data_IF_667994116975
#
_entry.id   IF_667994116975
#
_cell.length_a   1.000
_cell.length_b   1.000
_cell.length_c   1.000
_cell.angle_alpha   90.00
_cell.angle_beta   90.00
_cell.angle_gamma   90.00
#
_symmetry.space_group_name_H-M   'P 1'
#
loop_
_entity.id
_entity.type
_entity.pdbx_description
1 polymer ?
#
# COMPACT_ATOMS: atom_id res chain seq x y z
N UNK A 1 -20.83 34.85 10.94
CA UNK A 1 -19.42 34.33 11.08
C UNK A 1 -19.89 33.09 10.19
N UNK A 2 -19.02 33.11 9.15
CA UNK A 2 -18.93 32.45 7.70
C UNK A 2 -17.31 31.59 8.31
N UNK A 3 -17.67 30.43 8.39
CA UNK A 3 -16.55 29.25 8.35
C UNK A 3 -15.19 29.85 6.99
N UNK A 4 -14.11 29.55 7.04
CA UNK A 4 -13.22 29.39 5.79
C UNK A 4 -13.42 27.86 5.29
N UNK A 5 -13.62 27.86 3.49
CA UNK A 5 -13.72 26.82 3.19
C UNK A 5 -12.39 26.49 2.69
N UNK A 6 -12.19 25.52 2.99
CA UNK A 6 -10.61 24.65 3.12
C UNK A 6 -10.58 24.02 1.66
N UNK A 7 -10.06 25.04 0.76
CA UNK A 7 -9.26 24.56 -0.86
C UNK A 7 -8.96 23.64 -1.16
N UNK A 8 -8.96 22.53 -2.09
CA UNK A 8 -8.04 21.32 -2.64
C UNK A 8 -6.82 22.62 -3.09
N UNK A 9 -5.53 22.73 -2.68
CA UNK A 9 -4.66 23.19 -3.21
C UNK A 9 -2.88 23.65 -1.89
N UNK A 10 -3.68 23.01 -0.58
CA UNK A 10 -2.41 23.23 0.31
C UNK A 10 -1.12 22.69 0.39
N UNK A 11 -0.82 21.75 -0.72
CA UNK A 11 1.03 21.81 -1.12
C UNK A 11 2.01 22.56 -0.96
N UNK A 12 1.68 23.28 -0.53
CA UNK A 12 2.66 24.80 -0.45
C UNK A 12 3.06 24.86 -1.76
N UNK A 13 2.76 25.36 -2.61
CA UNK A 13 3.65 25.45 -4.22
C UNK A 13 4.95 26.05 -3.96
N UNK A 14 5.81 25.85 -5.25
CA UNK A 14 7.46 26.27 -5.61
C UNK A 14 6.66 27.57 -4.66
N UNK A 15 7.29 27.76 -3.46
CA UNK A 15 8.06 29.72 -2.60
C UNK A 15 8.36 30.36 -3.38
N UNK A 16 7.71 31.44 -3.83
CA UNK A 16 7.55 32.78 -4.42
C UNK A 16 8.53 33.99 -3.85
N UNK A 17 9.19 33.31 -3.01
CA UNK A 17 10.29 33.82 -2.26
C UNK A 17 11.56 33.90 -3.13
N UNK A 18 12.37 34.87 -3.02
CA UNK A 18 14.05 35.01 -3.34
C UNK A 18 14.71 33.76 -3.04
N UNK A 19 15.53 32.86 -3.46
CA UNK A 19 16.61 32.27 -2.84
C UNK A 19 16.15 30.73 -2.31
N UNK A 20 14.62 30.15 -3.28
CA UNK A 20 14.83 28.72 -2.92
C UNK A 20 16.01 27.98 -3.58
N UNK A 21 16.56 28.41 -4.87
CA UNK A 21 17.62 27.59 -5.37
C UNK A 21 18.44 27.47 -4.55
N UNK A 22 18.96 28.77 -4.33
CA UNK A 22 20.29 28.51 -3.18
C UNK A 22 20.27 27.90 -2.11
N UNK A 23 18.96 28.02 -1.82
CA UNK A 23 18.13 26.77 -0.08
C UNK A 23 18.19 25.66 -0.60
N UNK A 24 17.77 25.16 -1.73
CA UNK A 24 17.99 23.77 -2.27
C UNK A 24 19.47 23.65 -2.20
N UNK A 25 20.34 24.48 -2.97
CA UNK A 25 21.94 24.34 -2.93
C UNK A 25 22.63 23.93 -1.55
N UNK A 26 22.37 24.76 -0.76
CA UNK A 26 23.10 24.57 0.46
C UNK A 26 22.49 22.93 1.20
N UNK A 27 21.04 22.78 1.28
CA UNK A 27 20.55 21.71 1.46
C UNK A 27 21.69 20.41 1.11
N UNK A 28 21.40 20.42 -0.21
CA UNK A 28 21.86 19.27 -1.20
C UNK A 28 23.36 19.46 -0.33
N UNK A 29 24.07 20.24 -0.57
CA UNK A 29 25.42 20.01 -0.08
C UNK A 29 25.47 19.46 1.18
N UNK A 30 25.11 19.96 2.47
CA UNK A 30 25.15 19.75 3.87
C UNK A 30 24.50 18.36 4.05
N UNK A 31 23.20 17.53 3.00
CA UNK A 31 22.99 16.29 2.98
C UNK A 31 23.61 15.75 2.60
N UNK A 32 24.71 15.83 1.65
CA UNK A 32 25.85 14.92 0.80
C UNK A 32 26.53 14.96 2.05
N UNK A 33 27.49 15.81 2.92
CA UNK A 33 28.26 15.68 3.74
C UNK A 33 27.94 14.90 4.79
N UNK A 34 26.67 15.25 5.21
CA UNK A 34 26.21 14.24 5.75
C UNK A 34 26.08 13.00 6.25
N UNK A 35 25.08 12.70 4.90
CA UNK A 35 24.64 10.84 4.73
C UNK A 35 25.78 9.92 4.01
N UNK A 36 27.20 10.99 3.24
CA UNK A 36 28.18 10.20 2.95
C UNK A 36 27.60 9.18 1.22
N UNK A 37 28.28 8.39 0.80
CA UNK A 37 27.98 7.52 -0.25
C UNK A 37 26.80 6.43 0.32
N UNK A 38 26.59 5.97 1.32
CA UNK A 38 25.43 4.96 1.08
C UNK A 38 24.49 5.35 3.05
N UNK A 39 23.36 4.98 3.06
CA UNK A 39 22.76 5.49 4.18
C UNK A 39 23.28 4.29 5.70
N UNK A 40 23.52 5.43 6.17
CA UNK A 40 23.59 5.09 7.77
C UNK A 40 23.22 3.77 8.45
N UNK A 41 23.88 2.72 8.74
CA UNK A 41 23.58 1.24 8.88
C UNK A 41 21.93 1.05 10.15
N UNK A 42 22.14 1.93 11.00
CA UNK A 42 21.02 2.26 11.77
C UNK A 42 19.82 2.27 11.04
N UNK A 43 19.66 2.91 10.00
CA UNK A 43 18.46 2.73 9.24
C UNK A 43 18.28 1.91 8.69
N UNK A 44 19.09 1.78 7.71
CA UNK A 44 19.24 -0.09 7.22
C UNK A 44 18.84 -1.39 7.98
N UNK A 45 19.01 -1.11 9.58
CA UNK A 45 18.64 -1.99 10.12
C UNK A 45 17.29 -1.88 10.48
N UNK A 46 16.65 -0.51 10.88
CA UNK A 46 15.51 -0.18 11.06
C UNK A 46 14.55 -0.41 9.67
N UNK A 47 15.01 -0.40 8.63
CA UNK A 47 14.36 -0.52 7.35
C UNK A 47 14.04 -2.01 7.13
N UNK A 48 15.13 -3.06 7.29
CA UNK A 48 15.39 -4.43 7.77
C UNK A 48 14.04 -4.86 8.88
N UNK A 49 14.32 -4.51 9.62
CA UNK A 49 13.48 -4.74 10.69
C UNK A 49 11.47 -4.70 10.43
N UNK A 50 11.64 -3.26 9.72
CA UNK A 50 10.31 -2.85 9.59
C UNK A 50 9.86 -3.83 8.34
N UNK A 51 10.67 -4.65 7.26
CA UNK A 51 10.40 -5.14 5.62
C UNK A 51 10.26 -6.34 6.77
N UNK A 52 10.55 -7.14 7.54
CA UNK A 52 10.12 -8.68 8.38
C UNK A 52 9.17 -8.33 9.34
N UNK A 53 8.80 -6.89 9.92
CA UNK A 53 7.53 -6.91 10.33
C UNK A 53 6.18 -6.59 9.60
N UNK A 54 7.04 -6.29 8.12
CA UNK A 54 5.66 -6.59 7.28
C UNK A 54 5.51 -7.77 6.48
N UNK A 55 6.38 -9.18 6.77
CA UNK A 55 6.70 -9.90 6.23
C UNK A 55 6.87 -9.90 4.61
N UNK A 56 8.12 -8.72 4.68
CA UNK A 56 7.70 -8.79 3.18
C UNK A 56 9.62 -8.83 2.94
N UNK A 57 9.90 -9.09 1.86
CA UNK A 57 11.24 -9.38 1.46
C UNK A 57 11.72 -7.76 1.56
N UNK A 58 13.08 -7.41 2.03
CA UNK A 58 13.67 -6.60 2.10
C UNK A 58 13.94 -5.26 1.11
N UNK A 59 14.02 -6.22 -0.45
CA UNK A 59 14.65 -5.69 -1.52
C UNK A 59 12.88 -5.35 -2.07
N UNK A 60 11.92 -5.57 -2.09
CA UNK A 60 10.94 -5.19 -2.45
C UNK A 60 9.74 -4.20 -1.62
N UNK A 61 10.16 -4.31 0.02
CA UNK A 61 10.04 -2.98 0.52
C UNK A 61 10.94 -1.41 0.31
N UNK A 62 12.05 -2.15 0.46
CA UNK A 62 13.01 -0.55 -0.09
C UNK A 62 12.61 -0.39 -1.61
N UNK A 63 12.31 -1.40 -2.55
CA UNK A 63 11.89 -0.85 -4.19
C UNK A 63 10.76 0.49 -3.94
N UNK A 64 9.66 0.22 -3.00
CA UNK A 64 8.51 0.44 -2.88
C UNK A 64 8.65 1.89 -2.21
N UNK A 65 9.45 1.93 -0.80
CA UNK A 65 9.90 3.08 -0.08
C UNK A 65 10.67 3.71 -1.15
N UNK A 66 11.12 3.50 -1.95
CA UNK A 66 12.03 4.38 -2.72
C UNK A 66 11.45 4.73 -4.00
N UNK A 67 10.13 4.48 -4.77
CA UNK A 67 9.29 5.02 -5.48
C UNK A 67 8.09 6.28 -4.75
N UNK A 68 7.65 5.83 -3.75
CA UNK A 68 6.40 6.30 -3.28
C UNK A 68 6.88 7.81 -2.10
N UNK A 69 8.36 7.14 -1.31
CA UNK A 69 9.04 8.12 -0.84
C UNK A 69 8.12 7.83 0.86
N UNK A 70 7.14 7.14 0.85
CA UNK A 70 6.39 6.64 2.27
C UNK A 70 6.64 5.06 1.99
N UNK A 71 6.73 4.94 3.40
CA UNK A 71 6.20 4.10 4.32
C UNK A 71 5.45 2.74 4.14
N UNK A 72 5.30 1.41 4.14
CA UNK A 72 4.45 0.49 3.88
C UNK A 72 3.40 0.42 5.16
N UNK A 73 2.00 0.89 4.88
CA UNK A 73 1.00 1.02 6.38
C UNK A 73 0.37 -0.13 5.85
N UNK A 74 0.33 -0.56 4.83
CA UNK A 74 -0.41 -1.77 5.10
C UNK A 74 -0.74 -2.47 3.75
N UNK A 75 -1.67 -3.56 3.28
CA UNK A 75 -1.95 -4.36 2.34
C UNK A 75 -3.21 -4.22 1.85
N UNK A 76 -3.91 -4.31 0.35
CA UNK A 76 -4.69 -4.59 -0.01
C UNK A 76 -4.76 -5.86 -0.77
N UNK A 77 -4.78 -7.09 -0.27
CA UNK A 77 -5.17 -8.48 -1.03
C UNK A 77 -6.49 -8.58 -2.05
N UNK A 78 -6.12 -9.04 -3.13
CA UNK A 78 -7.23 -10.21 -3.90
C UNK A 78 -7.53 -10.77 -3.62
N UNK A 79 -8.32 -11.97 -3.20
CA UNK A 79 -9.07 -12.83 -2.85
C UNK A 79 -8.13 -13.90 -3.66
N UNK A 80 -8.02 -13.53 -5.19
CA UNK A 80 -7.33 -14.59 -5.76
C UNK A 80 -5.92 -14.84 -4.98
N UNK A 81 -4.98 -14.02 -5.14
CA UNK A 81 -3.57 -14.07 -4.18
C UNK A 81 -3.56 -14.76 -3.29
N UNK A 82 -5.20 -14.83 -2.18
CA UNK A 82 -5.23 -15.25 -1.00
C UNK A 82 -5.73 -16.49 -1.25
N UNK A 83 -5.74 -17.27 -2.53
CA UNK A 83 -6.37 -18.35 -3.16
C UNK A 83 -7.49 -18.74 -2.65
N UNK A 84 -9.19 -17.88 -2.03
CA UNK A 84 -10.13 -17.71 -2.37
C UNK A 84 -10.92 -17.42 -3.54
N UNK A 85 -11.26 -18.24 -4.18
CA UNK A 85 -11.82 -18.52 -5.07
C UNK A 85 -13.40 -18.57 -5.46
N UNK A 86 -13.73 -19.56 -4.38
CA UNK A 86 -15.26 -20.45 -4.16
C UNK A 86 -16.00 -20.28 -3.15
N UNK A 87 -16.98 -19.51 -2.74
CA UNK A 87 -17.72 -20.06 -1.53
C UNK A 87 -17.52 -21.01 -0.92
N UNK A 88 -16.76 -20.73 0.68
CA UNK A 88 -16.24 -22.15 1.26
C UNK A 88 -15.00 -22.55 1.81
N UNK A 89 -13.90 -22.09 0.78
CA UNK A 89 -12.62 -21.62 0.67
C UNK A 89 -11.91 -20.73 2.10
N UNK A 90 -10.86 -21.65 2.03
CA UNK A 90 -10.28 -21.43 3.94
C UNK A 90 -8.94 -20.66 3.54
N UNK A 91 -8.51 -19.90 3.93
CA UNK A 91 -7.09 -19.45 4.23
C UNK A 91 -6.27 -20.91 4.46
N UNK A 92 -5.69 -21.33 3.60
CA UNK A 92 -4.10 -22.00 3.79
C UNK A 92 -3.69 -22.05 5.48
N UNK A 93 -2.96 -22.52 6.42
CA UNK A 93 -2.45 -21.90 7.64
C UNK A 93 -1.57 -21.51 7.39
N UNK A 94 -0.35 -21.50 6.48
CA UNK A 94 0.48 -20.72 6.49
C UNK A 94 0.69 -19.67 6.10
N UNK A 95 -0.49 -19.40 5.33
CA UNK A 95 -0.99 -17.65 4.83
C UNK A 95 -2.13 -17.41 6.09
N UNK A 96 -2.97 -17.92 6.54
CA UNK A 96 -3.19 -16.98 7.83
C UNK A 96 -2.14 -16.73 9.08
N UNK A 97 -1.45 -18.00 9.25
CA UNK A 97 0.03 -17.59 10.27
C UNK A 97 0.52 -16.21 9.66
N UNK A 98 1.22 -16.34 8.76
CA UNK A 98 1.67 -14.91 7.61
C UNK A 98 1.17 -13.57 8.12
N UNK A 99 -0.65 -13.64 7.88
CA UNK A 99 -1.40 -12.47 8.09
C UNK A 99 -1.29 -12.40 9.52
N UNK A 100 -1.75 -13.26 10.83
CA UNK A 100 -1.87 -13.05 11.88
C UNK A 100 -0.28 -12.05 12.51
N UNK A 101 0.95 -12.90 12.16
CA UNK A 101 1.93 -12.20 12.61
C UNK A 101 2.49 -10.66 12.09
N UNK A 102 1.76 -10.16 10.85
CA UNK A 102 2.21 -9.17 10.29
C UNK A 102 1.94 -7.96 10.91
N UNK A 103 2.74 -6.43 11.16
CA UNK A 103 2.24 -5.33 11.81
C UNK A 103 1.79 -4.50 10.30
N UNK A 104 0.68 -4.67 10.13
CA UNK A 104 0.29 -3.46 8.53
C UNK A 104 -1.54 -3.90 8.73
N UNK A 105 -1.88 -2.62 8.32
CA UNK A 105 -3.46 -2.98 7.79
C UNK A 105 -3.15 -4.06 6.33
N UNK A 106 -4.63 -5.03 6.86
CA UNK A 106 -4.54 -6.32 5.68
C UNK A 106 -6.58 -5.87 5.42
N UNK A 107 -6.43 -5.60 4.10
CA UNK A 107 -7.61 -5.76 3.71
C UNK A 107 -7.48 -6.27 2.25
N UNK A 108 -8.50 -7.02 2.06
CA UNK A 108 -8.99 -8.08 0.64
C UNK A 108 -10.65 -7.33 0.41
N UNK A 109 -10.22 -7.60 -1.23
CA UNK A 109 -10.76 -6.99 -2.25
C UNK A 109 -11.23 -8.27 -2.50
N UNK A 110 -12.50 -8.86 -2.27
CA UNK A 110 -13.24 -10.38 -2.63
C UNK A 110 -14.25 -9.85 -3.89
N UNK A 111 -13.17 -11.17 -4.84
CA UNK A 111 -14.21 -11.52 -6.07
C UNK A 111 -15.32 -11.81 -6.00
N UNK A 112 -16.79 -11.56 -6.79
CA UNK A 112 -17.85 -12.52 -6.32
C UNK A 112 -17.38 -13.48 -7.03
N UNK A 113 -18.31 -14.91 -6.86
CA UNK A 113 -19.61 -15.17 -5.92
C UNK A 113 -18.95 -14.94 -4.10
N UNK A 114 -17.59 -14.50 -3.72
CA UNK A 114 -17.10 -14.42 -2.40
C UNK A 114 -17.98 -13.54 -2.03
N UNK A 115 -18.52 -13.44 -0.86
CA UNK A 115 -18.95 -12.68 0.56
C UNK A 115 -18.30 -12.04 1.25
N UNK A 116 -17.98 -10.53 1.19
CA UNK A 116 -16.57 -9.93 1.85
C UNK A 116 -16.78 -10.57 3.50
N UNK A 117 -18.13 -10.19 4.05
CA UNK A 117 -18.60 -10.43 5.44
C UNK A 117 -17.94 -11.91 5.94
N UNK A 118 -18.06 -12.77 5.24
CA UNK A 118 -17.54 -13.85 5.66
C UNK A 118 -15.88 -14.24 5.55
N UNK A 119 -15.32 -13.11 4.91
CA UNK A 119 -13.76 -13.00 4.79
C UNK A 119 -13.34 -12.31 5.98
N UNK A 120 -13.96 -11.22 6.21
CA UNK A 120 -13.75 -10.25 7.56
C UNK A 120 -13.68 -11.13 8.65
N UNK A 121 -14.86 -12.54 8.94
CA UNK A 121 -14.62 -13.25 9.68
C UNK A 121 -13.00 -14.70 10.22
N UNK A 122 -12.09 -14.18 8.76
CA UNK A 122 -11.30 -14.21 8.93
C UNK A 122 -9.79 -14.02 10.27
N UNK A 123 -9.04 -14.68 10.69
CA UNK A 123 -7.85 -13.94 11.30
C UNK A 123 -7.17 -13.01 11.11
N UNK A 124 -6.58 -12.44 11.27
CA UNK A 124 -5.95 -11.16 10.41
C UNK A 124 -6.34 -10.69 9.48
N UNK A 125 -7.55 -10.76 8.77
CA UNK A 125 -7.91 -9.61 8.27
C UNK A 125 -8.75 -8.86 8.99
N UNK A 126 -8.32 -7.20 8.27
CA UNK A 126 -8.55 -5.94 9.41
C UNK A 126 -10.20 -5.38 8.84
N UNK A 127 -10.60 -5.99 7.01
CA UNK A 127 -11.36 -5.50 6.52
C UNK A 127 -11.14 -6.04 5.30
N UNK A 128 -12.81 -6.05 4.94
CA UNK A 128 -12.74 -6.79 3.26
C UNK A 128 -14.41 -6.13 2.49
N UNK A 129 -13.87 -6.35 1.17
CA UNK A 129 -15.31 -5.50 0.45
C UNK A 129 -15.23 -6.47 -0.82
N UNK A 130 -16.34 -5.80 -1.68
CA UNK A 130 -16.02 -6.18 -2.99
C UNK A 130 -15.40 -5.53 -3.98
N UNK A 131 -14.55 -6.50 -4.70
CA UNK A 131 -13.43 -6.51 -5.27
C UNK A 131 -14.19 -5.55 -6.85
N UNK A 132 -13.45 -4.92 -7.70
CA UNK A 132 -13.95 -4.27 -8.81
C UNK A 132 -14.11 -5.46 -9.77
N UNK A 133 -15.65 -5.50 -10.26
CA UNK A 133 -15.60 -6.57 -11.29
C UNK A 133 -14.54 -6.31 -12.60
N UNK A 134 -14.12 -7.55 -12.81
CA UNK A 134 -12.92 -7.70 -14.22
C UNK A 134 -13.17 -6.94 -15.32
N UNK A 135 -12.63 -6.61 -15.59
CA UNK A 135 -12.46 -5.30 -17.03
C UNK A 135 -13.41 -4.27 -16.25
N UNK A 136 -14.32 -3.98 -15.51
CA UNK A 136 -14.94 -2.99 -14.99
C UNK A 136 -14.17 -1.37 -15.70
N UNK A 137 -15.18 -0.17 -16.08
CA UNK A 137 -14.10 0.91 -16.23
C UNK A 137 -13.76 1.58 -14.61
N UNK A 138 -12.58 2.35 -15.85
CA UNK A 138 -11.85 3.07 -14.49
C UNK A 138 -12.58 3.72 -13.51
N UNK A 139 -13.74 4.07 -13.74
CA UNK A 139 -14.43 5.12 -12.89
C UNK A 139 -15.60 4.00 -11.80
N UNK A 140 -15.38 3.18 -12.04
CA UNK A 140 -15.90 1.90 -11.33
C UNK A 140 -14.77 1.49 -10.32
N UNK A 141 -14.55 1.10 -10.86
CA UNK A 141 -13.06 0.22 -10.27
C UNK A 141 -12.47 1.52 -9.30
N UNK A 142 -12.24 2.67 -9.60
CA UNK A 142 -11.80 3.51 -8.44
C UNK A 142 -13.00 4.02 -7.45
N UNK A 143 -14.09 3.75 -7.52
CA UNK A 143 -15.10 4.32 -6.96
C UNK A 143 -15.34 2.90 -5.61
N UNK A 144 -14.99 1.83 -6.49
CA UNK A 144 -15.61 0.49 -5.38
C UNK A 144 -13.97 0.72 -4.42
N UNK A 145 -12.88 0.75 -5.02
CA UNK A 145 -11.76 0.41 -3.72
C UNK A 145 -11.58 1.73 -3.16
N UNK A 146 -12.24 3.19 -3.63
CA UNK A 146 -12.19 4.14 -2.40
C UNK A 146 -13.29 3.92 -1.51
N UNK A 147 -14.36 3.44 -1.84
CA UNK A 147 -15.30 3.05 -0.73
C UNK A 147 -14.37 1.72 -0.25
N UNK A 148 -14.16 0.50 -0.03
CA UNK A 148 -13.41 -0.27 0.35
C UNK A 148 -12.12 0.31 1.47
N UNK A 149 -11.33 1.09 0.87
CA UNK A 149 -10.35 1.51 1.45
C UNK A 149 -10.23 3.16 2.25
N UNK A 150 -11.63 3.67 1.74
CA UNK A 150 -11.99 4.34 2.99
C UNK A 150 -11.06 5.65 2.66
N UNK A 151 -11.87 6.79 3.71
CA UNK A 151 -11.08 8.53 4.07
C UNK A 151 -9.62 9.04 4.33
N UNK A 152 -9.55 7.40 5.35
CA UNK A 152 -8.62 7.56 6.58
C UNK A 152 -7.23 6.89 6.59
N UNK A 153 -6.88 5.97 5.79
CA UNK A 153 -5.92 5.23 4.89
C UNK A 153 -5.01 5.94 3.87
N UNK A 154 -3.68 6.32 3.65
CA UNK A 154 -3.19 7.01 3.19
C UNK A 154 -2.21 5.64 2.05
N UNK A 155 -3.20 5.62 1.03
CA UNK A 155 -3.15 5.08 -0.31
C UNK A 155 -2.03 4.51 -0.82
N UNK A 156 -1.05 5.71 -0.81
CA UNK A 156 0.05 5.70 -1.49
C UNK A 156 1.00 5.04 -0.47
N UNK A 157 0.44 4.11 0.70
CA UNK A 157 1.23 3.57 1.50
C UNK A 157 0.93 2.00 1.69
N UNK A 158 -0.41 1.36 0.92
CA UNK A 158 -1.00 0.78 0.77
C UNK A 158 -0.41 -0.11 -0.32
N UNK A 159 0.23 -1.63 -0.42
CA UNK A 159 0.46 -2.11 -1.04
C UNK A 159 -0.22 -2.97 -2.13
N UNK A 160 -0.95 -3.68 -2.99
CA UNK A 160 -1.49 -4.63 -3.80
C UNK A 160 -1.01 -5.47 -3.95
N UNK A 161 -1.58 -6.98 -3.51
CA UNK A 161 -1.22 -8.47 -3.21
C UNK A 161 -2.35 -9.28 -4.52
N UNK A 162 -1.97 -9.52 -5.38
CA UNK A 162 -2.72 -9.62 -6.34
C UNK A 162 -2.10 -10.97 -7.31
N UNK A 163 -2.65 -11.42 -7.81
CA UNK A 163 -2.29 -12.87 -8.95
C UNK A 163 -3.02 -12.57 -10.43
N UNK A 164 -4.46 -11.58 -10.25
CA UNK A 164 -5.02 -12.13 -11.70
C UNK A 164 -4.36 -10.56 -12.73
N UNK A 165 -4.27 -10.98 -14.09
CA UNK A 165 -3.55 -9.65 -14.74
C UNK A 165 -4.11 -8.34 -14.41
N UNK A 166 -5.61 -8.51 -15.10
CA UNK A 166 -6.66 -7.49 -14.69
C UNK A 166 -6.61 -6.66 -13.12
N UNK A 167 -6.10 -7.33 -12.00
CA UNK A 167 -5.97 -6.62 -11.23
C UNK A 167 -4.80 -5.43 -11.01
N UNK A 168 -3.67 -5.78 -11.79
CA UNK A 168 -2.82 -5.07 -11.99
C UNK A 168 -3.34 -3.19 -11.84
N UNK A 169 -4.53 -2.81 -12.69
CA UNK A 169 -4.95 -1.83 -13.17
C UNK A 169 -5.36 -1.02 -11.38
N UNK A 170 -5.89 -1.96 -10.50
CA UNK A 170 -6.10 -1.26 -9.08
C UNK A 170 -5.01 -0.55 -8.50
N UNK A 171 -3.66 -0.73 -8.65
CA UNK A 171 -3.12 0.33 -8.55
C UNK A 171 -2.77 1.45 -8.92
N UNK A 172 -3.18 2.31 -9.73
CA UNK A 172 -3.45 3.45 -10.52
C UNK A 172 -5.36 3.80 -10.21
N UNK A 173 -5.96 2.84 -10.17
CA UNK A 173 -7.27 3.50 -9.87
C UNK A 173 -7.59 3.56 -8.23
N UNK A 174 -6.84 2.66 -7.31
CA UNK A 174 -6.97 2.99 -6.32
C UNK A 174 -5.24 3.73 -5.74
N UNK A 175 -4.95 4.68 -6.66
CA UNK A 175 -3.18 5.50 -6.30
C UNK A 175 -2.72 4.87 -5.22
N UNK A 176 -2.09 3.17 -5.33
CA UNK A 176 -1.58 2.67 -4.26
C UNK A 176 -0.36 2.98 -4.27
N UNK A 177 1.04 2.58 -4.08
CA UNK A 177 1.97 2.49 -3.64
C UNK A 177 2.86 1.20 -4.76
N UNK A 178 2.02 0.43 -5.32
CA UNK A 178 2.73 -1.00 -6.50
C UNK A 178 1.96 -1.80 -5.91
N UNK A 179 2.30 -3.02 -6.69
CA UNK A 179 1.92 -4.13 -6.90
C UNK A 179 3.26 -5.56 -6.28
N UNK A 180 2.48 -6.65 -5.30
CA UNK A 180 3.37 -7.32 -5.46
C UNK A 180 2.98 -8.72 -5.70
N UNK A 181 3.27 -9.87 -6.88
CA UNK A 181 2.31 -10.85 -6.79
C UNK A 181 2.63 -11.83 -5.76
N UNK A 182 1.07 -12.45 -5.68
CA UNK A 182 0.53 -13.15 -4.19
C UNK A 182 1.57 -14.58 -3.90
N UNK A 183 1.93 -15.29 -5.13
CA UNK A 183 3.12 -16.11 -4.59
C UNK A 183 4.58 -15.89 -4.23
N UNK A 184 5.11 -14.27 -4.29
CA UNK A 184 6.12 -13.66 -4.22
C UNK A 184 5.99 -13.46 -2.96
N UNK A 185 4.93 -13.37 -2.92
CA UNK A 185 4.38 -12.31 -1.45
C UNK A 185 4.34 -13.75 -0.13
N UNK A 186 3.44 -14.95 -0.44
CA UNK A 186 3.26 -15.96 0.40
C UNK A 186 4.62 -17.00 0.18
N UNK A 187 5.41 -16.76 -0.38
CA UNK A 187 6.45 -18.08 -0.66
C UNK A 187 7.69 -17.43 -0.35
N UNK A 188 7.58 -15.76 0.59
CA UNK A 188 8.97 -15.59 1.54
C UNK A 188 8.50 -15.69 2.68
#
# INVERSE_FOLDING_TARGET
>A
MSAPMHGVGHNGGPSMEGGVSYRRFVWKKARKGLMGESLPIEVIRMRVRRAEELGLPYKSYASIRASTGRDVVGFLFSSNALRLVRLGDRLAPAYADKLARMKAERIVAAHHPLVPELIEEFEGIDRAGQAPRPYAQWGQQKAVLAKLLGPKLPRDGLVLISEAPFEAEWVEAGKLAGRIDGPLFFGS
#
